data_IF_830996843370
#
_entry.id   IF_830996843370
#
_cell.length_a   1.000
_cell.length_b   1.000
_cell.length_c   1.000
_cell.angle_alpha   90.00
_cell.angle_beta   90.00
_cell.angle_gamma   90.00
#
_symmetry.space_group_name_H-M   'P 1'
#
loop_
_entity.id
_entity.type
_entity.pdbx_description
1 polymer ?
#
# COMPACT_ATOMS: atom_id res chain seq x y z
N UNK A 1 -37.65 -4.66 30.26
CA UNK A 1 -37.71 -4.64 29.14
C UNK A 1 -36.82 -3.29 28.43
N UNK A 2 -35.45 -3.66 27.89
CA UNK A 2 -35.16 -2.37 27.40
C UNK A 2 -35.88 -2.51 26.15
N UNK A 3 -36.40 -1.89 25.60
CA UNK A 3 -36.68 -1.72 23.93
C UNK A 3 -35.47 -0.91 23.51
N UNK A 4 -34.79 -1.60 22.20
CA UNK A 4 -34.11 -1.20 21.21
C UNK A 4 -34.08 0.07 21.39
N UNK A 5 -33.09 1.01 22.33
CA UNK A 5 -32.95 2.74 21.75
C UNK A 5 -33.09 2.62 19.93
N UNK A 6 -32.98 2.04 19.33
CA UNK A 6 -32.78 2.39 17.97
C UNK A 6 -33.61 2.34 17.58
N UNK A 7 -35.07 1.72 18.13
CA UNK A 7 -36.49 1.38 17.28
C UNK A 7 -37.20 2.86 17.65
N UNK A 8 -36.72 2.95 18.98
CA UNK A 8 -36.75 4.81 19.48
C UNK A 8 -36.28 5.79 18.68
N UNK A 9 -35.28 5.55 17.82
CA UNK A 9 -34.64 6.99 17.43
C UNK A 9 -35.14 7.40 16.00
N UNK A 10 -35.42 6.17 15.30
CA UNK A 10 -35.98 5.78 13.65
C UNK A 10 -37.15 6.48 14.13
N UNK A 11 -38.04 7.04 15.23
CA UNK A 11 -39.24 7.63 15.19
C UNK A 11 -39.14 8.99 15.31
N UNK A 12 -38.25 9.49 15.83
CA UNK A 12 -37.99 10.48 16.40
C UNK A 12 -36.90 11.30 15.46
N UNK A 13 -36.37 10.90 14.06
CA UNK A 13 -35.34 11.21 13.10
C UNK A 13 -34.41 11.39 13.91
N UNK A 14 -33.88 11.05 14.87
CA UNK A 14 -32.37 10.93 15.62
C UNK A 14 -31.39 10.42 14.73
N UNK A 15 -30.38 11.30 14.52
CA UNK A 15 -28.87 9.87 14.71
C UNK A 15 -28.06 9.48 16.18
N UNK A 16 -27.92 8.24 15.43
CA UNK A 16 -27.54 7.63 16.92
C UNK A 16 -25.94 7.11 16.52
N UNK A 17 -25.32 7.82 17.24
CA UNK A 17 -23.64 7.68 17.29
C UNK A 17 -23.29 6.95 18.20
N UNK A 18 -22.84 5.84 18.13
CA UNK A 18 -22.06 4.91 19.28
C UNK A 18 -20.66 4.54 18.99
N UNK A 19 -19.66 4.53 20.23
CA UNK A 19 -18.11 5.14 20.21
C UNK A 19 -17.35 3.75 20.89
N UNK A 20 -16.60 3.02 20.70
CA UNK A 20 -16.54 1.49 20.64
C UNK A 20 -14.75 1.63 20.69
N UNK A 21 -14.33 0.42 21.10
CA UNK A 21 -12.98 0.41 20.97
C UNK A 21 -12.95 -1.06 20.19
N UNK A 22 -11.66 -0.84 19.54
CA UNK A 22 -11.29 -2.54 18.77
C UNK A 22 -10.65 -3.39 19.31
N UNK A 23 -11.08 -4.64 19.01
CA UNK A 23 -9.60 -5.37 19.93
C UNK A 23 -8.28 -5.32 19.44
N UNK A 24 -7.63 -6.59 20.12
CA UNK A 24 -6.09 -6.10 19.43
C UNK A 24 -6.64 -6.87 17.89
N UNK A 25 -7.26 -7.82 17.60
CA UNK A 25 -7.36 -8.29 16.59
C UNK A 25 -8.40 -7.90 15.71
N UNK A 26 -8.17 -6.26 15.59
CA UNK A 26 -9.17 -5.52 14.90
C UNK A 26 -10.17 -5.17 14.88
N UNK A 27 -11.12 -6.50 15.51
CA UNK A 27 -12.60 -6.88 15.43
C UNK A 27 -13.41 -5.56 16.91
N UNK A 28 -14.66 -5.27 16.55
CA UNK A 28 -14.92 -4.57 17.36
C UNK A 28 -15.29 -5.28 18.74
N UNK A 29 -15.02 -4.40 19.77
CA UNK A 29 -15.25 -4.77 21.41
C UNK A 29 -16.69 -4.88 21.45
N UNK A 30 -17.56 -6.06 21.48
CA UNK A 30 -18.96 -6.10 21.82
C UNK A 30 -19.43 -7.38 21.25
N UNK A 31 -20.90 -7.44 21.33
CA UNK A 31 -21.91 -8.48 20.83
C UNK A 31 -21.56 -8.09 19.63
N UNK A 32 -21.26 -9.37 18.44
CA UNK A 32 -21.62 -9.33 16.68
C UNK A 32 -22.71 -9.17 16.23
N UNK A 33 -23.53 -8.81 17.39
CA UNK A 33 -24.96 -8.81 16.80
C UNK A 33 -25.32 -6.93 16.61
N UNK A 34 -24.34 -5.80 17.58
CA UNK A 34 -24.31 -4.48 17.32
C UNK A 34 -23.75 -4.43 15.76
N UNK A 35 -23.14 -5.48 15.44
CA UNK A 35 -22.71 -4.54 13.81
C UNK A 35 -23.13 -5.51 12.61
N UNK A 36 -24.59 -6.19 12.74
CA UNK A 36 -25.48 -6.33 12.27
C UNK A 36 -26.73 -5.23 11.97
N UNK A 37 -27.00 -4.81 13.29
CA UNK A 37 -27.94 -3.65 13.27
C UNK A 37 -27.41 -2.24 12.93
N UNK A 38 -26.56 -1.99 12.96
CA UNK A 38 -25.73 -0.57 12.96
C UNK A 38 -25.97 -0.39 11.45
N UNK A 39 -26.07 0.89 10.74
CA UNK A 39 -26.35 1.25 8.85
C UNK A 39 -24.88 1.50 8.43
N UNK A 40 -24.10 2.39 9.96
CA UNK A 40 -22.72 2.33 9.25
C UNK A 40 -21.70 2.28 10.09
N UNK A 41 -20.46 2.14 9.82
CA UNK A 41 -19.31 1.70 10.77
C UNK A 41 -17.91 2.25 9.97
N UNK A 42 -17.42 2.81 11.16
CA UNK A 42 -16.27 3.56 11.10
C UNK A 42 -15.39 3.28 11.68
N UNK A 43 -13.93 2.75 11.52
CA UNK A 43 -12.89 3.01 11.72
C UNK A 43 -11.78 3.33 12.08
N UNK A 44 -11.52 4.62 13.02
CA UNK A 44 -10.51 5.06 13.18
C UNK A 44 -9.51 4.19 13.91
N UNK A 45 -7.99 4.79 12.61
CA UNK A 45 -6.60 3.78 13.13
C UNK A 45 -5.70 4.72 12.86
N UNK A 46 -4.56 4.50 13.83
CA UNK A 46 -3.23 4.89 13.93
C UNK A 46 -2.26 4.24 14.83
N UNK A 47 -0.94 4.44 14.72
CA UNK A 47 -0.04 3.68 15.68
C UNK A 47 0.27 5.27 16.41
N UNK A 48 1.00 4.92 17.56
CA UNK A 48 1.20 5.84 18.50
C UNK A 48 2.23 6.63 18.30
N UNK A 49 2.92 6.19 17.23
CA UNK A 49 4.08 6.97 16.44
C UNK A 49 4.00 7.92 15.73
N UNK A 50 2.43 7.07 14.91
CA UNK A 50 2.44 8.01 13.91
C UNK A 50 1.70 9.64 14.11
N UNK A 51 1.64 10.71 13.02
CA UNK A 51 1.39 11.73 13.74
C UNK A 51 -0.13 12.17 12.71
N UNK A 52 -0.45 10.73 12.07
CA UNK A 52 -1.34 10.26 11.05
C UNK A 52 -2.69 9.58 11.45
N UNK A 53 -4.08 9.66 11.27
CA UNK A 53 -5.07 8.85 11.56
C UNK A 53 -5.69 8.95 10.35
N UNK A 54 -6.21 7.60 10.11
CA UNK A 54 -6.76 7.08 9.11
C UNK A 54 -8.40 7.15 9.51
N UNK A 55 -9.41 6.88 8.61
CA UNK A 55 -10.69 6.53 9.24
C UNK A 55 -11.18 5.84 7.76
N UNK A 56 -11.59 5.06 8.14
CA UNK A 56 -11.84 3.93 7.25
C UNK A 56 -13.28 3.47 7.09
N UNK A 57 -14.21 3.19 6.54
CA UNK A 57 -15.54 2.81 6.46
C UNK A 57 -15.61 1.09 5.91
N UNK A 58 -16.29 0.68 7.01
CA UNK A 58 -15.83 -1.13 6.82
C UNK A 58 -17.45 -1.25 6.88
N UNK A 59 -18.63 -0.76 6.80
CA UNK A 59 -19.85 -0.87 6.69
C UNK A 59 -20.57 0.43 6.18
N UNK A 60 -21.37 0.51 5.24
CA UNK A 60 -22.25 1.39 5.00
C UNK A 60 -23.22 1.32 4.27
N UNK A 61 -24.78 1.11 4.64
CA UNK A 61 -25.70 0.72 4.23
C UNK A 61 -26.23 1.48 3.21
N UNK A 62 -26.50 2.66 2.79
CA UNK A 62 -26.35 4.03 2.19
C UNK A 62 -25.31 4.39 1.20
N UNK A 63 -24.32 3.69 1.17
CA UNK A 63 -22.65 4.97 0.44
C UNK A 63 -21.92 3.01 -0.13
N UNK A 64 -20.80 4.20 -0.32
CA UNK A 64 -19.45 3.03 -0.57
C UNK A 64 -18.78 3.04 1.17
N UNK A 65 -18.48 1.51 0.58
CA UNK A 65 -17.89 0.80 1.41
C UNK A 65 -16.35 1.27 1.07
N UNK A 66 -15.38 1.17 2.33
CA UNK A 66 -14.31 1.38 1.98
C UNK A 66 -13.14 2.21 1.85
N UNK A 67 -14.38 3.58 1.72
CA UNK A 67 -13.70 4.96 1.75
C UNK A 67 -12.69 5.71 3.09
N UNK A 68 -11.58 5.99 2.42
CA UNK A 68 -10.42 6.41 3.10
C UNK A 68 -10.44 7.90 3.54
N UNK A 69 -10.06 8.51 4.65
CA UNK A 69 -10.08 9.90 5.31
C UNK A 69 -9.08 9.56 5.97
N UNK A 70 -7.65 10.73 5.47
CA UNK A 70 -6.32 10.69 6.22
C UNK A 70 -6.43 11.96 6.72
N UNK A 71 -6.32 12.17 8.59
CA UNK A 71 -6.29 13.54 9.08
C UNK A 71 -4.82 12.96 9.77
N UNK A 72 -4.26 14.32 9.88
CA UNK A 72 -2.68 14.95 10.89
C UNK A 72 -3.70 15.13 12.10
N UNK A 73 -2.79 14.58 13.40
CA UNK A 73 -3.00 15.20 14.36
C UNK A 73 -2.20 16.47 14.52
N UNK A 74 -3.02 17.57 15.39
CA UNK A 74 -2.36 18.76 15.53
C UNK A 74 -3.01 19.08 16.85
N UNK A 75 -2.41 20.16 17.39
CA UNK A 75 -2.64 20.75 18.58
C UNK A 75 -4.07 21.23 18.88
N UNK A 76 -5.03 21.24 17.46
CA UNK A 76 -6.09 22.11 17.63
C UNK A 76 -7.24 20.39 17.19
N UNK A 77 -6.41 19.12 17.18
CA UNK A 77 -6.92 17.58 16.60
C UNK A 77 -7.17 17.16 15.46
N UNK A 78 -7.82 16.92 14.92
CA UNK A 78 -7.72 16.43 13.55
C UNK A 78 -8.16 17.36 12.76
N UNK A 79 -6.88 17.12 11.44
CA UNK A 79 -6.99 17.95 10.52
C UNK A 79 -6.99 17.45 8.88
N UNK A 80 -8.09 17.47 8.19
CA UNK A 80 -8.31 16.89 7.09
C UNK A 80 -7.03 17.20 6.15
N UNK A 81 -6.58 15.90 5.79
CA UNK A 81 -5.06 15.54 4.20
C UNK A 81 -5.93 15.84 3.17
N UNK A 82 -6.18 16.14 2.24
CA UNK A 82 -6.69 16.45 1.26
C UNK A 82 -5.81 15.51 0.21
N UNK A 83 -4.43 15.85 0.07
CA UNK A 83 -3.62 14.95 -0.50
C UNK A 83 -2.92 14.06 0.27
N UNK A 84 -3.34 12.78 0.90
CA UNK A 84 -2.48 11.58 1.55
C UNK A 84 -1.19 11.48 0.57
N UNK A 85 -1.62 11.06 -0.59
CA UNK A 85 0.44 10.86 -1.51
C UNK A 85 1.38 11.43 -0.91
N UNK A 86 0.91 13.02 -0.72
CA UNK A 86 1.75 14.21 -0.43
C UNK A 86 2.80 13.82 0.89
N UNK A 87 1.70 13.19 1.85
CA UNK A 87 3.00 12.92 3.26
C UNK A 87 3.34 11.77 2.80
N UNK A 88 2.85 10.75 2.01
CA UNK A 88 3.87 9.33 1.94
C UNK A 88 4.93 8.91 1.19
N UNK A 89 5.22 10.56 0.56
CA UNK A 89 6.22 10.76 -0.29
C UNK A 89 7.05 11.48 0.17
N UNK A 90 7.27 11.79 1.35
CA UNK A 90 8.32 12.77 1.63
C UNK A 90 9.64 12.28 1.61
N UNK A 91 9.68 12.24 -0.04
CA UNK A 91 11.36 12.02 -0.52
C UNK A 91 12.60 12.95 0.24
N UNK A 92 13.66 13.12 0.69
CA UNK A 92 14.90 13.80 1.09
C UNK A 92 15.32 14.34 -0.75
N UNK A 93 16.26 15.16 -0.88
CA UNK A 93 16.48 15.27 -1.74
C UNK A 93 17.88 14.77 -2.75
N UNK A 94 18.17 13.86 -1.88
CA UNK A 94 19.55 12.42 -1.90
C UNK A 94 18.15 11.30 -2.52
N UNK A 95 18.76 10.61 -3.44
CA UNK A 95 18.42 9.66 -4.18
C UNK A 95 18.99 8.00 -3.19
N UNK A 96 18.56 7.44 -2.93
CA UNK A 96 19.01 6.27 -1.65
C UNK A 96 18.33 5.36 -2.90
N UNK A 97 19.75 4.51 -2.42
CA UNK A 97 19.42 2.78 -3.19
C UNK A 97 18.51 2.42 -2.08
N UNK A 98 16.95 1.23 -3.17
CA UNK A 98 16.09 0.36 -1.78
C UNK A 98 15.03 0.77 -2.10
N UNK A 99 14.88 2.15 -2.40
CA UNK A 99 13.72 3.32 -2.40
C UNK A 99 12.60 3.30 -3.80
N UNK A 100 11.34 2.94 -3.68
CA UNK A 100 10.46 3.05 -4.92
C UNK A 100 9.29 3.37 -4.13
N UNK A 101 8.69 4.34 -5.96
CA UNK A 101 7.05 4.64 -5.25
C UNK A 101 6.03 3.60 -5.86
N UNK A 102 5.28 2.66 -5.26
CA UNK A 102 4.34 2.43 -5.80
C UNK A 102 3.39 3.19 -5.39
N UNK A 103 2.32 2.72 -6.42
CA UNK A 103 0.54 3.31 -6.64
C UNK A 103 -0.04 1.67 -6.06
N UNK A 104 -0.61 1.61 -4.86
CA UNK A 104 -1.70 1.00 -4.13
C UNK A 104 -3.03 1.68 -4.34
N UNK A 105 -3.94 0.64 -4.17
CA UNK A 105 -5.25 0.84 -4.28
C UNK A 105 -6.27 0.82 -2.98
N UNK A 106 -6.42 2.34 -2.16
CA UNK A 106 -6.54 2.06 -0.78
C UNK A 106 -8.52 2.79 -0.96
N UNK A 107 -9.23 2.09 -0.76
CA UNK A 107 -10.54 2.39 -0.93
C UNK A 107 -11.07 2.52 -1.92
N UNK A 108 -11.71 3.77 -2.49
CA UNK A 108 -12.18 4.01 -3.77
C UNK A 108 -11.04 4.81 -4.53
N UNK A 109 -9.71 5.00 -3.87
CA UNK A 109 -8.86 5.84 -4.61
C UNK A 109 -7.29 5.09 -4.69
N UNK A 110 -7.22 5.22 -6.12
CA UNK A 110 -5.29 5.16 -5.77
C UNK A 110 -4.39 6.34 -4.88
N UNK A 111 -3.62 5.37 -4.23
CA UNK A 111 -2.45 6.44 -3.14
C UNK A 111 -1.22 5.48 -3.83
N UNK A 112 -0.38 6.68 -3.94
CA UNK A 112 1.35 6.99 -4.02
C UNK A 112 1.95 6.49 -2.59
N UNK A 113 2.76 5.16 -2.40
CA UNK A 113 3.22 5.00 -1.14
C UNK A 113 4.59 4.82 -1.74
N UNK A 114 5.94 5.60 -0.61
CA UNK A 114 6.87 5.39 -0.35
C UNK A 114 7.60 3.57 -0.19
N UNK A 115 8.10 2.74 -0.90
CA UNK A 115 8.60 1.11 0.10
C UNK A 115 10.20 1.73 0.20
N UNK A 116 10.86 1.14 1.17
CA UNK A 116 11.76 1.35 1.36
C UNK A 116 12.62 -0.47 1.53
N UNK A 117 13.28 -0.53 0.67
CA UNK A 117 14.57 -2.02 1.33
C UNK A 117 15.89 -1.92 1.47
N UNK A 118 16.31 -2.51 2.70
CA UNK A 118 17.92 -3.25 2.96
C UNK A 118 17.71 -3.99 2.60
N UNK A 119 18.92 -4.27 2.33
CA UNK A 119 19.93 -5.75 2.19
C UNK A 119 21.10 -5.76 2.34
N UNK A 120 21.29 -6.27 3.69
CA UNK A 120 22.56 -6.68 4.20
C UNK A 120 22.72 -8.10 4.18
N UNK A 121 24.59 -7.79 4.35
CA UNK A 121 25.07 -9.09 4.57
C UNK A 121 24.43 -10.30 6.12
N UNK A 122 24.39 -10.88 6.05
CA UNK A 122 23.89 -11.64 7.39
C UNK A 122 24.98 -12.35 8.02
N UNK A 123 25.27 -11.78 9.22
CA UNK A 123 26.40 -11.63 10.24
C UNK A 123 25.79 -13.52 11.19
N UNK A 124 24.27 -13.60 11.60
CA UNK A 124 24.28 -14.60 12.38
C UNK A 124 23.78 -15.69 11.85
N UNK A 125 24.43 -16.37 11.22
CA UNK A 125 24.16 -17.55 10.07
C UNK A 125 22.65 -17.77 9.95
N UNK A 126 21.61 -17.09 10.01
CA UNK A 126 20.06 -17.15 9.75
C UNK A 126 20.00 -15.89 9.30
N UNK A 127 20.14 -16.11 7.91
CA UNK A 127 19.47 -14.73 7.24
C UNK A 127 18.50 -14.44 7.95
N UNK A 128 17.70 -12.37 8.15
CA UNK A 128 16.94 -12.01 8.55
C UNK A 128 15.48 -11.58 7.51
N UNK A 129 14.30 -11.87 7.58
CA UNK A 129 13.24 -11.07 6.85
C UNK A 129 12.68 -10.24 7.81
N UNK A 130 12.59 -9.14 7.65
CA UNK A 130 11.67 -8.28 8.29
C UNK A 130 10.34 -7.57 7.74
N UNK A 131 9.57 -7.12 7.56
CA UNK A 131 8.25 -6.21 7.00
C UNK A 131 7.72 -5.82 7.56
N UNK A 132 7.85 -4.32 7.12
CA UNK A 132 6.74 -2.79 8.15
C UNK A 132 5.99 -2.92 7.23
N UNK A 133 4.61 -3.12 7.27
CA UNK A 133 3.32 -2.63 6.52
C UNK A 133 2.84 -3.50 5.34
N UNK A 134 3.99 -4.66 5.02
CA UNK A 134 3.95 -5.72 4.43
C UNK A 134 3.55 -7.45 4.85
N UNK A 135 2.90 -8.10 4.59
CA UNK A 135 2.73 -9.39 5.06
C UNK A 135 4.24 -10.35 4.70
N UNK A 136 4.28 -10.71 5.42
CA UNK A 136 5.61 -11.74 6.06
C UNK A 136 5.83 -12.23 5.13
N UNK A 137 5.11 -13.32 4.49
CA UNK A 137 5.22 -14.78 3.77
C UNK A 137 5.49 -14.17 2.46
N UNK A 138 4.19 -13.17 2.14
CA UNK A 138 5.23 -12.63 0.69
C UNK A 138 6.19 -12.18 0.54
N UNK A 139 7.05 -11.61 1.18
CA UNK A 139 8.05 -11.24 1.11
C UNK A 139 9.29 -12.35 0.83
N UNK A 140 8.48 -13.83 1.37
CA UNK A 140 9.73 -14.81 1.59
C UNK A 140 9.37 -15.30 -0.28
N UNK A 141 8.39 -15.29 0.14
CA UNK A 141 8.38 -15.91 -1.56
C UNK A 141 8.04 -15.34 -2.93
N UNK A 142 8.30 -13.75 -2.46
CA UNK A 142 8.49 -13.05 -3.51
C UNK A 142 10.75 -13.13 -3.89
N UNK A 143 11.04 -13.50 -3.04
CA UNK A 143 12.80 -13.79 -2.87
C UNK A 143 12.70 -15.10 -3.33
N UNK A 144 11.89 -16.02 -3.58
CA UNK A 144 12.41 -16.94 -3.97
C UNK A 144 11.93 -17.35 -5.34
N UNK A 145 10.66 -16.18 -6.15
CA UNK A 145 10.82 -16.15 -7.50
C UNK A 145 11.84 -15.22 -7.82
N UNK A 146 12.08 -14.40 -7.46
CA UNK A 146 13.15 -13.50 -8.01
C UNK A 146 14.58 -14.32 -8.04
N UNK A 147 15.01 -15.36 -7.00
CA UNK A 147 15.71 -16.37 -7.27
C UNK A 147 15.39 -17.19 -8.09
N UNK A 148 14.65 -17.75 -7.98
CA UNK A 148 14.45 -18.90 -9.37
C UNK A 148 14.28 -18.60 -10.80
N UNK A 149 13.49 -17.37 -10.90
CA UNK A 149 13.06 -17.00 -12.12
C UNK A 149 13.85 -15.58 -12.41
N UNK A 150 14.98 -15.06 -11.22
CA UNK A 150 15.34 -13.63 -12.11
C UNK A 150 16.40 -14.24 -11.94
N UNK A 151 16.92 -15.38 -11.16
CA UNK A 151 18.73 -15.53 -11.32
C UNK A 151 19.32 -14.55 -9.61
N UNK A 152 18.84 -14.01 -8.84
CA UNK A 152 19.83 -12.78 -8.20
C UNK A 152 19.66 -13.77 -6.79
N UNK A 153 20.27 -14.59 -5.98
CA UNK A 153 20.15 -14.71 -4.90
C UNK A 153 20.48 -13.74 -4.03
N UNK A 154 19.83 -13.75 -3.00
CA UNK A 154 19.79 -12.68 -1.76
C UNK A 154 19.16 -13.85 -0.67
N UNK A 155 19.72 -15.56 -0.63
CA UNK A 155 18.88 -16.13 -0.08
C UNK A 155 20.21 -16.09 1.64
N UNK A 156 21.29 -15.45 1.73
CA UNK A 156 22.64 -15.22 2.58
C UNK A 156 22.47 -14.03 3.41
N UNK A 157 21.27 -13.10 2.66
CA UNK A 157 21.45 -11.22 3.02
C UNK A 157 20.49 -11.77 4.03
N UNK A 158 20.17 -10.65 4.95
CA UNK A 158 18.91 -9.66 5.25
C UNK A 158 18.48 -8.65 4.82
N UNK A 159 17.16 -9.16 5.15
CA UNK A 159 16.13 -8.53 4.30
C UNK A 159 15.46 -7.90 5.06
N UNK A 160 15.31 -6.54 5.03
CA UNK A 160 14.14 -5.26 5.75
C UNK A 160 13.50 -4.83 4.76
N UNK A 161 12.42 -4.30 5.25
CA UNK A 161 11.44 -3.78 3.95
C UNK A 161 10.60 -2.96 5.28
N UNK A 162 9.97 -2.02 4.58
CA UNK A 162 9.10 -0.68 5.35
C UNK A 162 8.40 0.07 4.36
N UNK A 163 7.10 -0.09 4.61
CA UNK A 163 6.43 1.18 3.77
C UNK A 163 6.22 2.09 4.96
N UNK A 164 6.60 3.15 4.18
CA UNK A 164 6.68 4.48 4.87
C UNK A 164 5.47 5.26 4.96
N UNK A 165 5.06 5.80 6.41
CA UNK A 165 4.00 6.25 6.52
C UNK A 165 3.11 5.89 7.27
N UNK A 166 3.42 4.28 7.82
CA UNK A 166 2.72 3.31 8.33
C UNK A 166 1.29 2.70 8.03
N UNK A 167 1.23 3.17 6.44
CA UNK A 167 0.36 2.47 5.57
C UNK A 167 0.51 0.82 5.63
N UNK A 168 -0.75 0.14 5.98
CA UNK A 168 -0.72 -1.35 5.55
C UNK A 168 -1.58 -1.75 4.25
N UNK A 169 -0.24 -2.45 3.70
CA UNK A 169 -0.85 -2.73 1.95
C UNK A 169 -1.23 -4.15 2.07
N UNK A 170 -2.40 -4.40 1.61
CA UNK A 170 -2.64 -5.91 2.11
C UNK A 170 -2.76 -6.31 0.40
N UNK A 171 -2.89 -5.60 -0.95
CA UNK A 171 -3.17 -5.88 -2.13
C UNK A 171 -1.78 -6.42 -2.79
N UNK A 172 -1.62 -7.19 -3.77
CA UNK A 172 -0.69 -7.80 -4.38
C UNK A 172 0.16 -6.97 -5.50
N UNK A 173 -0.93 -5.88 -5.42
CA UNK A 173 -0.03 -4.60 -6.72
C UNK A 173 1.40 -4.19 -5.90
N UNK A 174 1.83 -4.26 -5.01
CA UNK A 174 2.82 -4.00 -4.27
C UNK A 174 4.43 -4.45 -4.93
N UNK A 175 3.74 -6.18 -5.60
CA UNK A 175 4.77 -7.25 -5.32
C UNK A 175 6.20 -6.33 -6.22
N UNK A 176 5.69 -6.38 -7.59
CA UNK A 176 6.75 -6.05 -8.28
C UNK A 176 7.58 -4.87 -7.99
N UNK A 177 6.79 -3.57 -7.21
CA UNK A 177 7.83 -2.83 -6.22
C UNK A 177 8.92 -3.39 -5.66
N UNK A 178 8.05 -4.34 -4.42
CA UNK A 178 8.96 -4.83 -3.20
C UNK A 178 10.13 -5.33 -4.49
N UNK A 179 9.94 -6.58 -5.26
CA UNK A 179 11.00 -6.88 -6.32
C UNK A 179 12.11 -5.88 -6.28
N UNK A 180 11.38 -4.74 -6.98
CA UNK A 180 12.32 -3.46 -7.46
C UNK A 180 13.39 -2.73 -6.58
N UNK A 181 12.49 -2.62 -5.34
CA UNK A 181 13.25 -1.79 -4.07
C UNK A 181 14.54 -2.80 -3.17
N UNK A 182 13.90 -4.24 -3.73
CA UNK A 182 15.19 -5.20 -2.70
C UNK A 182 16.62 -5.65 -3.56
N UNK A 183 16.15 -5.57 -5.05
CA UNK A 183 17.27 -5.61 -6.31
C UNK A 183 18.14 -4.42 -6.55
N UNK A 184 17.48 -3.01 -6.03
CA UNK A 184 18.06 -1.63 -6.30
C UNK A 184 18.97 -1.52 -4.89
N UNK A 185 18.55 -2.19 -3.55
CA UNK A 185 19.25 -1.92 -2.46
C UNK A 185 20.59 -2.85 -2.41
N UNK A 186 20.44 -4.13 -3.05
CA UNK A 186 21.23 -5.36 -3.09
C UNK A 186 22.15 -5.31 -4.07
N UNK A 187 22.21 -4.00 -5.11
CA UNK A 187 22.72 -3.53 -6.32
C UNK A 187 23.71 -2.09 -6.00
N UNK A 188 23.06 -1.89 -4.59
CA UNK A 188 23.37 -0.14 -4.56
C UNK A 188 23.19 0.59 -5.41
N UNK A 189 22.03 0.27 -6.18
CA UNK A 189 21.96 1.38 -7.31
C UNK A 189 20.60 2.00 -7.33
N UNK A 190 20.65 3.56 -7.28
CA UNK A 190 19.16 4.33 -6.48
C UNK A 190 18.11 4.04 -7.94
N UNK A 191 17.14 3.65 -7.52
CA UNK A 191 16.30 3.72 -8.54
C UNK A 191 15.26 5.49 -9.16
N UNK A 192 15.26 5.61 -10.39
CA UNK A 192 14.82 6.90 -10.27
C UNK A 192 13.70 7.36 -10.11
N UNK A 193 13.84 8.97 -9.58
CA UNK A 193 13.15 9.37 -8.64
C UNK A 193 11.46 9.57 -9.01
N UNK A 194 11.31 9.72 -10.27
CA UNK A 194 10.21 10.06 -11.06
C UNK A 194 9.53 8.80 -11.45
N UNK A 195 10.26 7.27 -11.37
CA UNK A 195 9.61 6.08 -11.05
C UNK A 195 8.33 5.82 -10.35
N UNK A 196 7.48 5.35 -10.83
CA UNK A 196 6.42 4.08 -10.31
C UNK A 196 6.23 3.12 -10.66
N UNK A 197 6.03 2.10 -9.65
CA UNK A 197 5.87 0.79 -9.92
C UNK A 197 4.56 0.36 -9.28
N UNK A 198 3.96 -0.59 -10.03
CA UNK A 198 2.72 -1.29 -9.89
C UNK A 198 2.64 -3.00 -10.14
N UNK A 199 1.99 -4.13 -9.90
CA UNK A 199 2.05 -5.40 -10.49
C UNK A 199 2.12 -6.32 -9.62
N UNK A 200 1.61 -7.45 -9.99
CA UNK A 200 1.55 -8.76 -9.17
C UNK A 200 2.48 -9.45 -9.93
N UNK A 201 2.60 -9.89 -9.00
CA UNK A 201 3.92 -10.80 -9.54
C UNK A 201 3.74 -12.51 -8.91
N UNK A 202 3.34 -13.34 -9.97
CA UNK A 202 2.90 -15.03 -9.84
C UNK A 202 4.26 -15.97 -9.28
N UNK A 203 4.27 -16.51 -9.23
CA UNK A 203 5.07 -18.05 -8.33
C UNK A 203 5.88 -18.35 -9.99
N UNK A 204 5.38 -18.63 -11.03
CA UNK A 204 5.98 -18.88 -12.25
C UNK A 204 7.56 -17.50 -13.01
N UNK A 205 7.44 -16.49 -12.11
CA UNK A 205 7.62 -15.34 -12.59
C UNK A 205 7.20 -14.14 -13.65
N UNK A 206 5.76 -14.86 -13.68
CA UNK A 206 5.50 -13.68 -14.32
C UNK A 206 4.35 -12.44 -13.82
N UNK A 207 4.31 -11.45 -14.86
CA UNK A 207 3.79 -10.43 -14.42
C UNK A 207 2.60 -10.00 -14.26
N UNK A 208 1.64 -9.88 -13.52
CA UNK A 208 -0.07 -10.07 -14.01
C UNK A 208 -0.46 -8.56 -13.54
N UNK A 209 -1.54 -8.50 -14.41
CA UNK A 209 -2.25 -6.77 -14.25
C UNK A 209 -2.90 -7.20 -13.09
N UNK A 210 -2.92 -5.60 -12.78
CA UNK A 210 -4.09 -5.70 -11.36
C UNK A 210 -5.29 -4.45 -11.63
N UNK A 211 -6.27 -4.90 -11.14
CA UNK A 211 -7.58 -3.63 -10.70
C UNK A 211 -6.93 -2.09 -11.11
N UNK A 212 -7.53 -1.16 -11.64
CA UNK A 212 -7.46 0.20 -11.84
C UNK A 212 -6.42 0.46 -12.55
N UNK A 213 -5.51 -0.17 -13.37
CA UNK A 213 -4.26 0.62 -13.98
C UNK A 213 -3.74 1.79 -14.48
N UNK A 214 -5.14 2.41 -15.08
CA UNK A 214 -4.94 3.78 -15.59
C UNK A 214 -5.05 4.67 -14.44
N UNK A 215 -5.92 4.65 -13.87
CA UNK A 215 -6.32 5.32 -12.21
C UNK A 215 -5.17 5.48 -11.93
N UNK A 216 -4.32 4.59 -11.46
CA UNK A 216 -3.12 4.33 -10.81
C UNK A 216 -2.13 5.48 -11.48
N UNK A 217 -1.82 5.18 -12.81
CA UNK A 217 -0.83 5.71 -13.46
C UNK A 217 -1.39 7.43 -13.70
N UNK A 218 -2.44 7.56 -14.13
CA UNK A 218 -3.60 9.35 -13.89
C UNK A 218 -2.89 10.17 -12.47
N UNK A 219 -2.86 9.29 -11.13
CA UNK A 219 -2.76 9.51 -10.18
C UNK A 219 -1.26 10.08 -10.21
N UNK A 220 -0.11 8.69 -11.08
CA UNK A 220 0.84 8.87 -10.72
C UNK A 220 1.66 10.56 -11.44
N UNK A 221 1.17 10.00 -12.68
CA UNK A 221 1.16 11.77 -13.30
C UNK A 221 0.90 13.19 -12.91
N UNK A 222 -0.01 12.60 -12.24
CA UNK A 222 -0.43 14.48 -11.07
C UNK A 222 0.76 14.64 -9.94
N UNK A 223 1.32 13.38 -9.73
CA UNK A 223 1.94 13.79 -8.43
C UNK A 223 3.68 13.78 -9.41
N UNK A 224 3.98 14.31 -10.74
CA UNK A 224 5.34 14.70 -11.50
C UNK A 224 5.46 13.42 -11.78
N UNK A 225 5.10 12.61 -11.43
CA UNK A 225 5.81 11.08 -12.09
C UNK A 225 6.16 11.03 -13.52
N UNK A 226 7.42 10.57 -14.23
CA UNK A 226 7.05 10.42 -15.71
C UNK A 226 7.70 9.31 -16.08
N UNK A 227 7.71 8.42 -15.14
CA UNK A 227 8.32 6.78 -15.78
C UNK A 227 7.51 6.03 -15.12
N UNK A 228 7.00 4.64 -15.77
CA UNK A 228 6.66 3.75 -14.75
C UNK A 228 6.38 2.47 -15.01
N UNK A 229 7.16 1.06 -14.57
CA UNK A 229 7.00 0.54 -14.81
C UNK A 229 5.63 -0.16 -14.08
N UNK A 230 5.15 -1.17 -15.39
CA UNK A 230 3.73 -1.93 -15.17
C UNK A 230 3.50 -2.81 -15.43
N UNK A 231 2.43 -4.10 -15.48
CA UNK A 231 2.54 -5.34 -16.06
C UNK A 231 1.62 -4.65 -17.47
N UNK A 232 2.25 -5.39 -18.77
CA UNK A 232 1.84 -5.46 -19.88
C UNK A 232 0.45 -5.34 -19.95
N UNK A 233 -0.42 -6.27 -19.52
CA UNK A 233 -2.14 -6.39 -19.52
C UNK A 233 -2.76 -4.77 -18.75
N UNK A 234 -1.77 -3.69 -18.24
CA UNK A 234 -2.30 -2.74 -17.86
C UNK A 234 -1.85 -1.42 -18.87
N UNK A 235 -1.55 -1.73 -19.46
CA UNK A 235 -1.31 -0.48 -20.41
C UNK A 235 -1.95 0.08 -21.22
N UNK A 236 -2.34 1.16 -21.07
CA UNK A 236 -3.37 2.19 -21.23
C UNK A 236 -3.40 2.05 -22.56
N UNK A 237 -4.81 2.40 -22.95
CA UNK A 237 -5.21 2.55 -24.43
C UNK A 237 -4.71 3.88 -25.14
N UNK A 238 -5.06 4.90 -24.05
CA UNK A 238 -4.30 5.83 -24.55
C UNK A 238 -3.09 6.27 -23.81
N UNK A 239 -2.27 7.08 -24.63
CA UNK A 239 -1.13 7.60 -23.92
C UNK A 239 -1.34 8.87 -22.65
N UNK A 240 -0.52 8.40 -21.86
CA UNK A 240 -1.20 9.33 -20.47
C UNK A 240 0.52 10.33 -20.63
N UNK A 241 -0.05 11.62 -21.27
CA UNK A 241 0.42 13.18 -21.23
C UNK A 241 1.98 12.48 -20.25
N UNK A 242 3.04 12.87 -20.31
CA UNK A 242 4.21 13.30 -19.67
C UNK A 242 4.77 12.07 -19.22
N UNK A 243 4.26 10.47 -19.43
CA UNK A 243 4.66 9.50 -18.80
C UNK A 243 4.73 8.45 -19.69
N UNK A 244 6.01 7.98 -19.60
CA UNK A 244 6.75 7.12 -20.18
C UNK A 244 6.57 5.33 -19.51
N UNK A 245 6.18 4.61 -20.16
CA UNK A 245 5.96 3.57 -19.90
C UNK A 245 6.35 2.32 -20.16
N UNK A 246 7.16 1.45 -19.23
CA UNK A 246 7.72 0.29 -19.50
C UNK A 246 6.60 -0.86 -19.10
N UNK A 247 6.23 -1.67 -19.93
CA UNK A 247 5.24 -2.74 -19.91
C UNK A 247 6.42 -4.07 -20.05
N UNK A 248 5.57 -4.60 -18.91
CA UNK A 248 6.41 -6.15 -18.51
C UNK A 248 5.55 -7.18 -18.18
N UNK A 249 5.88 -8.27 -18.90
CA UNK A 249 5.18 -9.38 -18.40
C UNK A 249 6.20 -10.65 -17.89
N UNK A 250 7.45 -10.38 -17.27
CA UNK A 250 7.98 -11.42 -16.81
C UNK A 250 9.66 -10.52 -15.77
N UNK A 251 9.63 -11.06 -14.67
CA UNK A 251 10.60 -10.37 -14.06
C UNK A 251 11.65 -10.07 -14.49
N UNK A 252 12.31 -10.80 -15.55
CA UNK A 252 13.49 -10.62 -16.52
C UNK A 252 13.22 -9.37 -17.09
N UNK A 253 12.23 -9.46 -17.77
CA UNK A 253 11.97 -7.78 -18.59
C UNK A 253 11.68 -6.56 -17.22
N UNK A 254 11.50 -6.73 -16.29
CA UNK A 254 11.59 -5.91 -15.47
C UNK A 254 12.53 -5.57 -14.84
N UNK A 255 13.46 -6.06 -14.81
CA UNK A 255 15.22 -6.04 -14.64
C UNK A 255 16.13 -5.37 -15.42
N UNK A 256 15.17 -5.99 -17.14
CA UNK A 256 16.17 -5.18 -18.11
C UNK A 256 15.77 -3.70 -17.84
N UNK A 257 14.50 -3.58 -17.98
CA UNK A 257 14.21 -1.78 -18.04
C UNK A 257 14.51 -1.23 -16.49
N UNK A 258 15.39 -1.48 -15.65
CA UNK A 258 15.80 -0.70 -14.67
C UNK A 258 17.47 -0.76 -15.45
N UNK A 259 17.80 -1.12 -16.09
CA UNK A 259 19.11 -1.10 -16.89
C UNK A 259 18.89 -0.31 -18.03
N UNK A 260 18.14 0.67 -18.53
CA UNK A 260 18.27 1.54 -19.26
C UNK A 260 17.72 2.44 -18.86
#
# INVERSE_FOLDING_TARGET
QSRSSAASDVYKRQVLIMVGHVTKDGSLAGPKVLEHMIDCSLMLEGSSDSHFRTLRSTKNRFGAVNELGVFAMTDKGLREVPNPSAIFLQRGEEVSSGSVVMVIWEGTRPLLVELQALVDDSHLGNPRRVTVGLEHNRLSMLLAVLHRHGGIMVGDQDVFVNVVGGVKVLETSADLALILSVISSFRDRPLPKDLVVFGEVGLAGEIRPVANGQERLREAAKHGFSRAIIPAGNMPKQPIKGMTIFPVKKITEALDALSN
#
